data_IF_677953708158
#
_entry.id   IF_677953708158
#
_cell.length_a   1.000
_cell.length_b   1.000
_cell.length_c   1.000
_cell.angle_alpha   90.00
_cell.angle_beta   90.00
_cell.angle_gamma   90.00
#
_symmetry.space_group_name_H-M   'P 1'
#
loop_
_entity.id
_entity.type
_entity.pdbx_description
1 polymer ?
#
# COMPACT_ATOMS: atom_id res chain seq x y z
N UNK A 1 -16.03 21.74 -12.66
CA UNK A 1 -16.62 20.89 -11.53
C UNK A 1 -15.21 20.38 -10.17
N UNK A 2 -15.43 20.47 -9.15
CA UNK A 2 -14.71 19.70 -8.03
C UNK A 2 -14.41 18.71 -8.03
N UNK A 3 -13.45 18.07 -8.35
CA UNK A 3 -13.62 16.26 -8.35
C UNK A 3 -13.49 16.19 -7.18
N UNK A 4 -14.43 15.06 -7.01
CA UNK A 4 -14.85 13.90 -5.48
C UNK A 4 -13.80 13.10 -5.08
N UNK A 5 -12.94 12.63 -6.22
CA UNK A 5 -11.65 11.80 -5.84
C UNK A 5 -10.23 12.30 -6.71
N UNK A 6 -9.29 12.27 -5.91
CA UNK A 6 -7.81 12.51 -6.37
C UNK A 6 -7.44 11.48 -6.08
N UNK A 7 -6.69 10.79 -7.42
CA UNK A 7 -5.50 9.53 -7.36
C UNK A 7 -4.46 10.58 -7.70
N UNK A 8 -3.81 10.23 -6.36
CA UNK A 8 -2.26 10.85 -6.35
C UNK A 8 -1.04 10.00 -6.93
N UNK A 9 -0.35 10.63 -7.47
CA UNK A 9 0.66 9.27 -8.56
C UNK A 9 1.83 10.44 -8.23
N UNK A 10 3.07 9.97 -6.69
CA UNK A 10 4.02 10.66 -7.30
C UNK A 10 4.87 9.39 -8.19
N UNK A 11 6.11 9.88 -8.68
CA UNK A 11 6.71 9.53 -9.88
C UNK A 11 8.26 9.74 -9.56
N UNK A 12 9.18 9.08 -10.06
CA UNK A 12 10.65 9.52 -10.43
C UNK A 12 10.69 8.34 -11.17
N UNK A 13 11.66 8.91 -12.39
CA UNK A 13 12.34 8.20 -13.46
C UNK A 13 11.47 6.70 -13.61
N UNK A 14 10.79 7.11 -13.87
CA UNK A 14 9.23 5.67 -14.30
C UNK A 14 8.55 5.88 -15.32
N UNK A 15 8.20 6.88 -15.98
CA UNK A 15 7.59 7.49 -17.20
C UNK A 15 7.16 6.48 -17.93
N UNK A 16 7.29 5.23 -18.48
CA UNK A 16 6.89 4.04 -19.05
C UNK A 16 5.77 3.73 -18.79
N UNK A 17 5.64 3.50 -17.14
CA UNK A 17 4.23 2.84 -16.63
C UNK A 17 3.42 4.36 -16.17
N UNK A 18 3.99 5.44 -15.88
CA UNK A 18 3.21 6.63 -15.66
C UNK A 18 2.11 7.17 -17.20
N UNK A 19 2.87 7.21 -18.34
CA UNK A 19 2.25 7.71 -19.56
C UNK A 19 0.82 6.13 -19.40
N UNK A 20 0.98 4.95 -19.35
CA UNK A 20 -0.11 4.19 -19.44
C UNK A 20 -0.75 4.31 -18.36
N UNK A 21 -1.00 4.96 -16.96
CA UNK A 21 -1.75 5.29 -16.12
C UNK A 21 -2.40 6.53 -16.55
N UNK A 22 -1.60 7.60 -16.77
CA UNK A 22 -2.59 8.73 -17.24
C UNK A 22 -3.42 8.20 -18.47
N UNK A 23 -2.89 7.84 -19.62
CA UNK A 23 -3.32 7.22 -20.64
C UNK A 23 -5.08 6.76 -20.32
N UNK A 24 -4.84 5.59 -19.28
CA UNK A 24 -6.20 4.86 -18.31
C UNK A 24 -7.18 5.78 -17.71
N UNK A 25 -6.34 6.51 -17.21
CA UNK A 25 -7.79 7.41 -16.46
C UNK A 25 -8.43 8.36 -17.46
N UNK A 26 -7.40 8.89 -18.13
CA UNK A 26 -8.02 10.04 -19.30
C UNK A 26 -8.89 9.45 -20.10
N UNK A 27 -9.00 8.00 -20.59
CA UNK A 27 -9.61 7.18 -21.59
C UNK A 27 -11.43 6.80 -20.47
N UNK A 28 -11.41 6.94 -18.88
CA UNK A 28 -12.80 6.70 -18.52
C UNK A 28 -13.79 8.63 -18.80
N UNK A 29 -12.96 9.73 -18.86
CA UNK A 29 -14.06 10.71 -19.62
C UNK A 29 -14.77 10.70 -18.33
N UNK A 30 -14.05 10.91 -16.79
CA UNK A 30 -15.09 11.40 -15.84
C UNK A 30 -14.41 12.40 -15.39
N UNK A 31 -15.10 13.63 -15.45
CA UNK A 31 -14.48 14.96 -14.46
C UNK A 31 -14.95 14.84 -12.84
N UNK A 32 -15.27 13.84 -12.87
CA UNK A 32 -15.37 13.73 -10.99
C UNK A 32 -13.48 13.38 -10.23
N UNK A 33 -12.95 12.59 -11.58
CA UNK A 33 -11.97 11.84 -11.11
C UNK A 33 -10.84 13.19 -10.77
N UNK A 34 -9.91 13.41 -10.57
CA UNK A 34 -8.36 14.28 -10.41
C UNK A 34 -7.58 13.51 -10.36
N UNK A 35 -6.44 13.32 -11.60
CA UNK A 35 -5.16 12.70 -11.57
C UNK A 35 -4.38 13.53 -11.12
N UNK A 36 -3.51 13.59 -10.22
CA UNK A 36 -2.58 14.71 -9.66
C UNK A 36 -1.54 13.69 -9.39
N UNK A 37 -0.49 13.86 -10.87
CA UNK A 37 0.78 13.39 -10.78
C UNK A 37 1.95 14.80 -9.85
N UNK A 38 2.82 13.95 -8.87
CA UNK A 38 3.83 14.91 -8.58
C UNK A 38 4.92 14.24 -8.83
N UNK A 39 5.58 14.79 -9.75
CA UNK A 39 6.87 14.27 -10.16
C UNK A 39 8.50 14.66 -10.07
N UNK A 40 9.18 13.63 -9.37
CA UNK A 40 10.31 14.15 -9.02
C UNK A 40 11.34 13.66 -9.63
N UNK A 41 11.47 13.35 -10.70
CA UNK A 41 12.58 12.61 -11.59
C UNK A 41 13.26 13.69 -12.18
N UNK A 42 14.44 13.06 -12.79
CA UNK A 42 15.66 14.20 -13.13
C UNK A 42 15.44 14.74 -13.61
N UNK A 43 14.91 14.25 -14.74
CA UNK A 43 14.34 15.79 -15.91
C UNK A 43 12.92 14.46 -16.38
N UNK A 44 12.32 15.69 -16.92
CA UNK A 44 11.09 15.92 -17.23
C UNK A 44 10.54 15.61 -18.78
N UNK A 45 11.81 16.18 -19.76
CA UNK A 45 11.59 16.42 -21.02
C UNK A 45 10.27 15.17 -21.96
N UNK A 46 11.06 13.99 -21.41
CA UNK A 46 9.92 12.77 -21.98
C UNK A 46 8.67 12.73 -21.66
N UNK A 47 8.21 13.68 -20.35
CA UNK A 47 6.75 13.20 -20.29
C UNK A 47 6.24 14.57 -20.40
N UNK A 48 7.11 16.12 -20.72
CA UNK A 48 6.40 16.78 -20.83
C UNK A 48 6.01 16.87 -22.79
N UNK A 49 6.82 15.89 -23.27
CA UNK A 49 6.59 15.78 -24.65
C UNK A 49 5.30 14.67 -24.87
N UNK A 50 5.23 13.86 -24.29
CA UNK A 50 4.31 13.06 -24.14
C UNK A 50 2.80 13.94 -23.48
N UNK A 51 2.62 14.99 -22.74
CA UNK A 51 1.71 15.78 -22.59
C UNK A 51 1.47 16.69 -23.44
N UNK A 52 2.25 17.22 -24.26
CA UNK A 52 2.37 18.34 -25.10
C UNK A 52 1.28 17.92 -26.59
N UNK A 53 0.33 19.04 -26.57
CA UNK A 53 -1.30 18.93 -27.24
C UNK A 53 -1.90 17.93 -26.90
N UNK A 54 -1.89 17.20 -26.05
CA UNK A 54 -2.90 16.77 -25.36
C UNK A 54 -3.87 17.75 -24.78
N UNK A 55 -5.62 17.20 -24.72
CA UNK A 55 -6.72 17.92 -24.18
C UNK A 55 -7.11 16.72 -22.85
N UNK A 56 -6.36 17.46 -21.68
CA UNK A 56 -6.05 16.22 -20.87
C UNK A 56 -7.50 16.74 -20.23
N UNK A 57 -8.34 15.94 -19.62
CA UNK A 57 -9.54 16.35 -18.80
C UNK A 57 -9.54 16.20 -17.16
N UNK A 58 -8.92 15.25 -16.82
CA UNK A 58 -8.47 15.00 -15.20
C UNK A 58 -7.30 15.00 -15.18
N UNK A 59 -5.58 15.08 -15.39
CA UNK A 59 -4.82 15.18 -15.46
C UNK A 59 -4.50 16.53 -15.12
N UNK A 60 -3.28 16.76 -13.81
CA UNK A 60 -2.93 17.83 -13.39
C UNK A 60 -1.36 16.93 -13.15
N UNK A 61 -0.49 17.97 -13.63
CA UNK A 61 0.90 17.75 -13.29
C UNK A 61 2.09 18.71 -13.25
N UNK A 62 2.52 17.97 -11.92
CA UNK A 62 3.49 19.02 -11.18
C UNK A 62 5.19 18.20 -10.94
N UNK A 63 6.15 19.14 -11.57
CA UNK A 63 7.33 18.89 -11.63
C UNK A 63 8.09 19.65 -10.31
N UNK A 64 8.74 18.38 -9.29
CA UNK A 64 9.47 19.58 -8.21
C UNK A 64 11.17 19.05 -8.94
N UNK A 65 11.73 19.78 -8.63
CA UNK A 65 13.38 18.98 -8.89
C UNK A 65 14.18 18.93 -7.57
N UNK A 66 13.12 19.44 -6.87
CA UNK A 66 14.30 19.15 -5.42
C UNK A 66 14.86 17.55 -4.73
N UNK A 67 15.64 17.57 -4.17
CA UNK A 67 15.86 16.10 -3.62
C UNK A 67 14.46 15.43 -2.70
N UNK A 68 13.76 14.99 -2.77
CA UNK A 68 12.69 14.46 -2.09
C UNK A 68 12.96 13.04 -1.79
N UNK A 69 12.67 12.30 -0.62
CA UNK A 69 12.10 10.91 -0.20
C UNK A 69 11.25 10.73 -0.81
N UNK A 70 10.97 9.54 -1.06
CA UNK A 70 9.71 8.86 -1.50
C UNK A 70 8.17 9.58 -0.43
N UNK A 71 8.37 9.77 0.75
CA UNK A 71 7.26 10.19 1.71
C UNK A 71 7.27 11.64 1.48
N UNK A 72 7.83 12.38 1.24
CA UNK A 72 8.05 13.85 0.96
C UNK A 72 7.32 14.60 -0.55
N UNK A 73 7.85 13.53 -1.24
CA UNK A 73 7.25 13.61 -2.40
C UNK A 73 5.75 13.17 -2.69
N UNK A 74 5.38 11.79 -2.06
CA UNK A 74 4.04 11.61 -1.83
C UNK A 74 3.03 12.52 -1.24
N UNK A 75 3.49 13.17 0.12
CA UNK A 75 2.86 14.34 0.76
C UNK A 75 2.84 15.78 0.10
N UNK A 76 3.67 16.31 -0.56
CA UNK A 76 3.73 17.20 -1.27
C UNK A 76 2.92 17.25 -2.75
N UNK A 77 2.55 16.09 -3.22
CA UNK A 77 1.38 15.30 -4.11
C UNK A 77 -0.21 15.55 -3.55
N UNK A 78 -0.22 14.73 -2.14
CA UNK A 78 -1.10 15.03 -1.32
C UNK A 78 -1.75 15.89 -1.27
N UNK A 79 -1.34 17.11 -0.72
CA UNK A 79 -1.31 18.74 0.08
C UNK A 79 -1.95 19.48 -1.34
N UNK A 80 -1.68 18.84 -2.77
CA UNK A 80 -2.10 19.60 -3.95
C UNK A 80 -3.33 19.32 -4.29
N UNK A 81 -3.69 17.82 -3.82
CA UNK A 81 -5.29 17.20 -4.64
C UNK A 81 -6.19 18.32 -3.96
N UNK A 82 -7.04 18.45 -5.08
CA UNK A 82 -8.37 18.74 -4.79
C UNK A 82 -9.68 17.93 -4.16
N UNK A 83 -9.77 16.97 -4.41
CA UNK A 83 -10.72 15.82 -3.97
C UNK A 83 -11.55 16.16 -2.72
N UNK A 84 -12.37 15.14 -2.80
CA UNK A 84 -12.86 15.24 -1.20
C UNK A 84 -12.20 13.95 -0.71
N UNK A 85 -12.04 12.85 -1.38
CA UNK A 85 -11.34 12.00 -1.06
C UNK A 85 -9.77 11.55 -2.12
N UNK A 86 -9.11 10.99 -1.01
CA UNK A 86 -7.53 10.93 -1.51
C UNK A 86 -7.45 9.16 -1.62
N UNK A 87 -6.98 9.21 -3.17
CA UNK A 87 -6.23 7.65 -3.17
C UNK A 87 -4.79 7.95 -4.06
N UNK A 88 -4.00 7.54 -3.08
CA UNK A 88 -2.60 7.58 -3.15
C UNK A 88 -2.41 6.10 -3.68
N UNK A 89 -1.15 6.09 -5.03
CA UNK A 89 -0.76 5.19 -5.69
C UNK A 89 0.51 5.51 -5.79
N UNK A 90 1.38 4.36 -6.63
CA UNK A 90 2.44 3.98 -7.46
C UNK A 90 2.15 4.81 -8.90
N UNK A 91 3.38 4.97 -9.44
CA UNK A 91 3.01 5.15 -11.12
C UNK A 91 3.32 4.26 -11.76
N UNK A 92 3.22 2.86 -11.53
CA UNK A 92 2.91 1.24 -11.85
C UNK A 92 1.90 0.39 -11.50
N UNK A 93 1.07 1.28 -10.45
CA UNK A 93 -0.04 0.77 -10.44
C UNK A 93 -1.16 1.72 -11.33
N UNK A 94 -2.81 1.04 -11.05
CA UNK A 94 -3.99 1.63 -11.13
C UNK A 94 -5.16 2.03 -10.63
N UNK A 95 -6.09 2.68 -11.05
CA UNK A 95 -7.28 2.72 -10.41
C UNK A 95 -8.67 2.14 -11.79
N UNK A 96 -9.68 1.72 -10.97
CA UNK A 96 -10.73 0.92 -11.97
C UNK A 96 -11.73 2.17 -12.01
N UNK A 97 -12.28 2.37 -13.05
CA UNK A 97 -13.67 3.69 -13.72
C UNK A 97 -14.54 4.46 -12.42
N UNK A 98 -14.77 2.92 -11.51
CA UNK A 98 -15.83 3.36 -10.48
C UNK A 98 -15.19 3.71 -9.53
N UNK A 99 -14.26 3.90 -8.90
CA UNK A 99 -13.42 5.06 -8.52
C UNK A 99 -13.87 6.19 -7.89
N UNK A 100 -14.91 7.02 -8.72
CA UNK A 100 -15.64 7.82 -8.61
C UNK A 100 -17.18 7.61 -7.65
N UNK A 101 -17.62 6.61 -8.00
CA UNK A 101 -18.81 6.22 -7.69
C UNK A 101 -18.74 5.63 -6.67
N UNK A 102 -17.32 4.81 -5.84
CA UNK A 102 -17.28 4.69 -5.03
C UNK A 102 -17.11 5.89 -3.81
N UNK A 103 -16.57 6.52 -4.39
CA UNK A 103 -16.13 8.04 -3.75
C UNK A 103 -17.42 8.64 -3.10
N UNK A 104 -18.64 8.80 -4.48
CA UNK A 104 -19.56 9.30 -3.85
C UNK A 104 -20.87 8.35 -2.88
N UNK A 105 -20.74 7.28 -3.17
CA UNK A 105 -21.28 6.11 -2.19
C UNK A 105 -20.52 6.12 -0.82
N UNK A 106 -19.25 6.80 -0.63
CA UNK A 106 -18.41 6.85 0.76
C UNK A 106 -18.87 8.21 1.70
N UNK A 107 -19.38 9.49 0.34
CA UNK A 107 -19.65 10.49 0.63
C UNK A 107 -21.13 10.55 1.19
N UNK A 108 -22.22 9.68 0.82
CA UNK A 108 -23.60 9.52 0.84
C UNK A 108 -23.53 8.98 2.44
N UNK A 109 -22.19 7.81 2.94
CA UNK A 109 -23.09 7.10 3.66
C UNK A 109 -21.58 7.19 4.66
N UNK A 110 -21.42 8.71 4.99
CA UNK A 110 -20.74 8.89 5.49
C UNK A 110 -19.18 7.92 6.30
N UNK A 111 -18.67 7.36 5.31
CA UNK A 111 -17.35 6.46 5.27
C UNK A 111 -16.35 7.51 4.94
N UNK A 112 -15.50 7.27 6.11
CA UNK A 112 -13.60 7.87 6.14
C UNK A 112 -13.11 7.38 5.20
N UNK A 113 -12.93 6.03 5.24
CA UNK A 113 -11.83 5.41 4.24
C UNK A 113 -12.07 3.83 3.98
N UNK A 114 -11.66 3.57 2.75
CA UNK A 114 -12.12 2.04 1.67
C UNK A 114 -10.93 1.54 1.84
N UNK A 115 -11.17 -0.05 1.89
CA UNK A 115 -10.12 -0.29 1.40
C UNK A 115 -10.66 -1.73 0.35
N UNK A 116 -9.90 -1.91 -1.15
CA UNK A 116 -10.29 -2.19 -2.41
C UNK A 116 -10.14 -3.73 -1.74
N UNK A 117 -10.55 -4.46 -2.45
CA UNK A 117 -10.57 -6.02 -2.55
C UNK A 117 -8.64 -6.27 -2.96
N UNK A 118 -8.32 -7.50 -2.20
CA UNK A 118 -6.68 -7.65 -2.65
C UNK A 118 -6.84 -8.26 -3.96
N UNK A 119 -6.06 -7.60 -5.01
CA UNK A 119 -5.92 -7.84 -6.10
C UNK A 119 -4.44 -7.44 -6.38
N UNK A 120 -3.76 -7.90 -7.28
CA UNK A 120 -2.31 -7.36 -7.69
C UNK A 120 -1.96 -7.90 -9.13
N UNK A 121 -2.23 -7.06 -9.68
CA UNK A 121 -1.37 -6.77 -11.62
C UNK A 121 0.39 -7.11 -11.39
N UNK A 122 0.61 -7.76 -12.23
CA UNK A 122 2.16 -8.46 -12.34
C UNK A 122 2.41 -7.72 -13.59
N UNK A 123 3.52 -6.56 -13.81
CA UNK A 123 4.46 -6.53 -15.22
C UNK A 123 4.87 -7.99 -15.26
N UNK A 124 5.17 -8.38 -16.43
CA UNK A 124 5.99 -9.09 -17.14
C UNK A 124 6.94 -8.04 -18.03
N UNK A 125 7.96 -8.03 -17.78
CA UNK A 125 8.70 -7.35 -18.89
C UNK A 125 9.43 -8.05 -19.96
N UNK A 126 8.92 -8.13 -21.15
CA UNK A 126 9.25 -8.51 -22.26
C UNK A 126 7.95 -9.93 -22.79
N UNK A 127 6.75 -9.61 -21.89
CA UNK A 127 5.74 -10.61 -22.24
C UNK A 127 4.81 -10.26 -21.15
N UNK A 128 3.47 -10.86 -21.56
CA UNK A 128 2.25 -10.25 -21.48
C UNK A 128 2.14 -10.75 -19.86
N UNK A 129 1.46 -9.52 -18.76
CA UNK A 129 1.37 -9.26 -17.73
C UNK A 129 0.01 -10.52 -17.01
N UNK A 130 -0.39 -10.34 -15.74
CA UNK A 130 -1.05 -11.27 -14.80
C UNK A 130 -1.81 -10.66 -14.07
N UNK A 131 -3.17 -10.91 -13.40
CA UNK A 131 -3.67 -10.74 -12.47
C UNK A 131 -4.28 -11.59 -11.70
N UNK A 132 -3.69 -11.27 -9.99
CA UNK A 132 -4.53 -12.18 -9.57
C UNK A 132 -5.39 -11.45 -8.39
N UNK A 133 -6.27 -12.08 -7.72
CA UNK A 133 -7.59 -11.64 -7.42
C UNK A 133 -8.09 -12.61 -5.96
N UNK A 134 -8.83 -12.02 -5.11
CA UNK A 134 -9.28 -12.64 -4.12
C UNK A 134 -10.78 -12.56 -4.72
N UNK A 135 -11.58 -13.70 -4.23
CA UNK A 135 -13.39 -13.72 -4.47
C UNK A 135 -13.82 -12.39 -4.54
N UNK A 136 -14.48 -11.73 -5.92
CA UNK A 136 -15.26 -10.69 -6.59
C UNK A 136 -16.52 -11.15 -5.61
N UNK A 137 -17.00 -11.15 -4.75
CA UNK A 137 -18.45 -11.03 -3.67
C UNK A 137 -19.29 -9.89 -4.22
N UNK A 138 -18.31 -8.73 -4.47
CA UNK A 138 -19.48 -7.53 -4.51
C UNK A 138 -19.96 -6.93 -3.25
N UNK A 139 -19.09 -7.18 -2.03
CA UNK A 139 -19.83 -7.22 -0.86
C UNK A 139 -19.18 -6.42 0.16
N UNK A 140 -19.65 -5.48 1.33
CA UNK A 140 -18.99 -4.57 2.29
C UNK A 140 -19.32 -5.16 3.75
N UNK A 141 -18.08 -4.73 4.12
CA UNK A 141 -17.73 -5.19 5.41
C UNK A 141 -17.36 -4.15 5.97
N UNK A 142 -17.86 -3.46 7.64
CA UNK A 142 -17.35 -2.24 8.29
C UNK A 142 -16.54 -2.98 9.09
N UNK A 143 -15.59 -2.20 9.30
CA UNK A 143 -14.06 -2.41 9.81
C UNK A 143 -13.78 -1.81 11.25
N UNK A 144 -13.34 -1.77 12.35
CA UNK A 144 -12.59 -1.14 13.31
C UNK A 144 -11.14 -0.90 13.21
N UNK A 145 -10.59 0.43 12.30
CA UNK A 145 -9.01 0.73 12.02
C UNK A 145 -8.47 0.37 13.51
N UNK A 146 -8.66 0.62 14.28
CA UNK A 146 -7.86 0.70 16.10
C UNK A 146 -7.82 -0.79 16.09
N UNK A 147 -8.87 -1.43 16.10
CA UNK A 147 -8.65 -3.11 16.25
C UNK A 147 -7.64 -3.86 15.65
N UNK A 148 -7.68 -3.64 13.67
CA UNK A 148 -7.57 -4.47 13.21
C UNK A 148 -5.59 -3.31 12.99
N UNK A 149 -5.24 -2.44 13.48
CA UNK A 149 -4.21 -1.83 13.50
C UNK A 149 -3.80 -2.90 14.52
N UNK A 150 -4.16 -2.99 15.93
CA UNK A 150 -3.77 -3.49 17.02
C UNK A 150 -3.59 -4.91 16.99
N UNK A 151 -3.90 -5.95 15.99
CA UNK A 151 -4.18 -7.12 15.42
C UNK A 151 -3.01 -7.12 14.63
N UNK A 152 -2.33 -6.16 13.65
CA UNK A 152 -1.26 -6.05 12.80
C UNK A 152 0.36 -5.95 13.55
N UNK A 153 0.17 -5.02 14.81
CA UNK A 153 1.02 -4.52 15.70
C UNK A 153 1.74 -6.30 16.58
N UNK A 154 0.38 -6.64 16.67
CA UNK A 154 0.61 -8.01 17.90
C UNK A 154 1.41 -9.01 17.13
N UNK A 155 1.21 -8.99 15.78
CA UNK A 155 1.99 -9.62 14.68
C UNK A 155 3.70 -9.02 14.48
N UNK A 156 3.78 -8.18 14.80
CA UNK A 156 5.23 -7.88 14.53
C UNK A 156 5.23 -6.90 12.89
N UNK A 157 3.97 -6.56 12.93
CA UNK A 157 3.97 -6.06 11.77
C UNK A 157 4.42 -7.01 10.05
N UNK A 158 4.04 -8.12 10.19
CA UNK A 158 4.37 -8.48 9.10
C UNK A 158 3.66 -7.99 7.73
N UNK A 159 2.54 -7.29 7.44
CA UNK A 159 1.76 -7.58 6.56
C UNK A 159 0.55 -6.42 7.09
N UNK A 160 -0.68 -5.72 6.43
CA UNK A 160 -1.38 -4.97 6.54
C UNK A 160 -2.49 -5.25 7.13
N UNK A 161 -2.78 -6.56 7.26
CA UNK A 161 -3.92 -7.05 7.49
C UNK A 161 -5.21 -6.89 6.73
N UNK A 162 -5.70 -6.51 7.82
CA UNK A 162 -7.49 -5.55 7.54
C UNK A 162 -7.44 -4.01 7.70
N UNK A 163 -6.13 -3.57 7.89
CA UNK A 163 -5.96 -2.29 8.01
C UNK A 163 -6.98 -1.06 7.22
N UNK A 164 -7.07 0.12 7.41
CA UNK A 164 -7.37 1.15 6.63
C UNK A 164 -6.33 1.39 6.37
N UNK A 165 -5.96 1.94 5.06
CA UNK A 165 -4.71 2.76 4.60
C UNK A 165 -5.05 3.42 3.43
N UNK A 166 -4.24 4.60 3.01
CA UNK A 166 -4.37 5.46 2.10
C UNK A 166 -3.25 4.85 0.86
N UNK A 167 -2.46 4.22 0.81
CA UNK A 167 -1.85 3.72 -0.40
C UNK A 167 -2.58 2.08 -0.12
N UNK A 168 -3.34 2.42 -1.98
CA UNK A 168 -4.10 1.29 -2.21
C UNK A 168 -5.56 1.43 -2.12
N UNK A 169 -5.54 2.29 -1.05
CA UNK A 169 -6.87 2.84 -0.62
C UNK A 169 -8.09 4.35 -0.96
N UNK A 170 -8.89 4.60 -0.35
CA UNK A 170 -9.35 5.53 -0.50
C UNK A 170 -9.71 5.98 0.95
N UNK A 171 -9.22 7.88 1.43
CA UNK A 171 -9.70 8.21 2.62
C UNK A 171 -9.81 9.96 2.24
N UNK A 172 -10.59 10.03 3.55
CA UNK A 172 -11.23 11.36 3.05
C UNK A 172 -10.24 12.75 3.35
N UNK A 173 -10.13 13.13 2.86
CA UNK A 173 -8.75 14.27 2.72
C UNK A 173 -8.76 15.02 4.61
N UNK A 174 -10.25 15.47 4.66
CA UNK A 174 -10.13 15.91 6.29
C UNK A 174 -9.13 15.06 7.16
N UNK A 175 -9.27 14.04 7.16
CA UNK A 175 -8.89 13.18 7.92
C UNK A 175 -7.14 13.25 8.02
N UNK A 176 -6.35 12.89 6.34
CA UNK A 176 -5.24 13.68 6.19
C UNK A 176 -4.77 14.71 6.87
N UNK A 177 -5.63 15.67 6.70
CA UNK A 177 -5.64 17.27 6.79
C UNK A 177 -5.36 17.05 8.95
N UNK A 178 -6.09 16.64 9.67
CA UNK A 178 -6.10 16.16 10.84
C UNK A 178 -4.76 15.36 11.65
N UNK A 179 -4.59 14.55 10.56
CA UNK A 179 -3.30 13.85 10.58
C UNK A 179 -1.64 14.78 11.32
N UNK A 180 -1.60 15.76 9.99
CA UNK A 180 -1.07 16.86 9.63
C UNK A 180 -0.96 17.32 10.84
N UNK A 181 -2.24 18.06 11.48
CA UNK A 181 -2.42 18.86 12.46
C UNK A 181 -1.75 18.47 13.95
N UNK A 182 -2.02 17.02 13.84
CA UNK A 182 -1.64 15.91 15.64
C UNK A 182 -0.15 15.76 15.26
N UNK A 183 0.25 15.59 14.00
CA UNK A 183 2.13 15.23 13.88
C UNK A 183 2.59 16.22 12.83
N UNK A 184 4.03 15.58 12.69
CA UNK A 184 4.95 16.31 12.36
C UNK A 184 4.66 16.24 10.52
N UNK A 185 4.64 14.95 10.08
CA UNK A 185 4.30 14.59 8.66
C UNK A 185 3.27 13.66 8.82
N UNK A 186 2.47 13.29 7.61
CA UNK A 186 2.02 12.27 6.95
C UNK A 186 2.45 11.19 6.92
N UNK A 187 3.73 10.98 6.68
CA UNK A 187 4.36 10.12 6.68
C UNK A 187 5.63 9.92 7.28
N UNK A 188 5.69 9.52 8.39
CA UNK A 188 6.91 10.15 9.19
C UNK A 188 8.00 8.78 9.00
N UNK A 189 7.93 7.53 8.51
CA UNK A 189 9.28 6.58 8.26
C UNK A 189 9.24 6.95 6.96
N UNK A 190 10.35 5.69 6.67
CA UNK A 190 11.20 5.61 5.12
C UNK A 190 10.39 4.89 4.45
N UNK A 191 9.45 4.26 4.23
CA UNK A 191 8.11 3.82 3.37
C UNK A 191 6.71 4.33 3.92
N UNK A 192 5.87 5.39 3.05
CA UNK A 192 4.21 5.86 2.74
C UNK A 192 3.76 4.84 3.07
N UNK A 193 3.59 3.56 2.80
CA UNK A 193 2.57 2.95 2.82
C UNK A 193 1.80 2.75 3.96
N UNK A 194 3.16 1.84 5.03
CA UNK A 194 2.81 1.20 6.33
C UNK A 194 2.77 2.59 7.14
N UNK A 195 3.57 3.88 6.91
CA UNK A 195 3.07 4.91 7.70
C UNK A 195 2.40 5.06 8.02
N UNK A 196 1.54 5.91 6.62
CA UNK A 196 0.12 6.03 6.30
C UNK A 196 -1.03 5.40 6.79
N UNK A 197 -0.86 3.89 6.66
CA UNK A 197 -1.85 3.09 7.43
C UNK A 197 -1.79 3.48 8.92
N UNK A 198 -0.92 3.71 9.75
CA UNK A 198 -1.14 3.72 11.30
C UNK A 198 -1.70 4.66 11.25
N UNK A 199 -0.60 5.67 10.65
CA UNK A 199 -0.99 7.64 11.39
C UNK A 199 -2.55 7.98 11.00
N UNK A 200 -3.32 7.21 9.71
CA UNK A 200 -5.08 7.46 9.80
C UNK A 200 -5.99 6.66 10.72
N UNK A 201 -5.16 5.63 11.16
CA UNK A 201 -6.20 4.55 12.20
C UNK A 201 -7.20 5.22 13.54
N UNK A 202 -6.53 6.47 14.20
CA UNK A 202 -6.88 6.88 15.28
C UNK A 202 -8.08 7.81 14.68
N UNK A 203 -8.04 8.28 13.08
CA UNK A 203 -8.94 9.73 12.98
C UNK A 203 -10.14 8.80 12.42
N UNK A 204 -10.36 7.86 11.47
CA UNK A 204 -11.10 7.30 10.45
C UNK A 204 -12.30 6.57 12.08
N UNK A 205 -13.78 7.14 11.70
CA UNK A 205 -14.92 6.75 12.57
C UNK A 205 -15.46 5.97 12.04
N UNK A 206 -15.83 5.60 10.25
CA UNK A 206 -16.28 4.73 9.71
C UNK A 206 -15.14 4.12 8.31
N UNK A 207 -15.09 2.63 8.75
CA UNK A 207 -14.04 1.80 7.82
C UNK A 207 -14.95 1.22 7.21
N UNK A 208 -14.86 0.97 5.48
CA UNK A 208 -15.31 -0.15 4.94
C UNK A 208 -14.35 -0.54 3.89
N UNK A 209 -14.78 -2.26 4.08
CA UNK A 209 -13.86 -3.37 3.53
C UNK A 209 -14.42 -3.80 2.28
N UNK A 210 -14.20 -3.25 0.79
CA UNK A 210 -15.06 -3.64 -0.38
C UNK A 210 -14.19 -4.52 -0.88
N UNK A 211 -15.18 -5.66 -1.18
CA UNK A 211 -14.73 -7.09 -2.40
C UNK A 211 -14.99 -6.78 -3.60
N UNK A 212 -14.74 -5.46 -3.79
CA UNK A 212 -15.18 -4.91 -5.27
C UNK A 212 -13.68 -4.35 -5.78
N UNK A 213 -13.08 -4.79 -7.25
CA UNK A 213 -11.89 -4.09 -7.81
C UNK A 213 -12.26 -2.06 -7.88
N UNK A 214 -11.33 -1.14 -6.70
CA UNK A 214 -11.33 -0.38 -7.19
C UNK A 214 -9.72 0.26 -7.55
N UNK A 215 -8.77 0.01 -6.74
CA UNK A 215 -7.52 -0.30 -6.96
C UNK A 215 -7.12 -1.19 -7.19
N UNK A 216 -5.63 -1.16 -8.67
CA UNK A 216 -5.39 -2.21 -8.99
C UNK A 216 -3.94 -2.19 -8.39
N UNK A 217 -2.97 -2.30 -7.67
CA UNK A 217 -1.88 -2.64 -7.14
C UNK A 217 -0.94 -3.22 -8.30
N UNK A 218 -0.13 -2.64 -8.76
CA UNK A 218 1.43 -3.09 -9.84
C UNK A 218 2.71 -3.60 -9.08
N UNK A 219 3.21 -4.39 -9.89
CA UNK A 219 4.27 -5.36 -9.12
C UNK A 219 5.14 -5.15 -10.58
N UNK A 220 6.44 -4.04 -10.65
CA UNK A 220 6.96 -4.46 -11.79
C UNK A 220 8.22 -4.36 -11.31
N UNK A 221 9.21 -4.40 -11.68
CA UNK A 221 10.91 -5.25 -11.61
C UNK A 221 11.33 -4.19 -10.73
N UNK A 222 10.73 -2.58 -10.89
CA UNK A 222 11.26 -1.80 -9.89
C UNK A 222 11.09 -1.30 -8.89
N UNK A 223 10.13 -2.48 -8.32
CA UNK A 223 9.66 -1.93 -6.84
C UNK A 223 10.45 -1.89 -5.83
N UNK A 224 10.44 -1.05 -5.08
CA UNK A 224 11.38 -0.70 -3.59
C UNK A 224 13.02 0.18 -3.99
N UNK A 225 13.15 0.17 -5.11
CA UNK A 225 14.26 1.14 -5.87
C UNK A 225 15.05 -0.66 -5.98
N UNK A 226 14.45 -1.38 -6.44
CA UNK A 226 15.46 -2.61 -6.85
C UNK A 226 15.91 -3.43 -5.57
N UNK A 227 15.78 -3.10 -4.44
CA UNK A 227 16.74 -3.54 -3.05
C UNK A 227 15.49 -4.65 -2.19
N UNK A 228 14.48 -4.94 -2.72
CA UNK A 228 13.59 -5.68 -2.00
C UNK A 228 13.86 -7.40 -1.94
N UNK A 229 13.50 -7.90 -0.35
CA UNK A 229 14.24 -8.87 -0.40
C UNK A 229 15.91 -9.24 -0.02
N UNK A 230 16.50 -7.58 -0.62
CA UNK A 230 17.73 -7.87 0.46
C UNK A 230 17.83 -7.20 1.58
N UNK A 231 18.85 -7.55 2.61
CA UNK A 231 19.40 -7.00 3.76
C UNK A 231 20.86 -6.26 3.32
N UNK A 232 20.26 -4.87 3.78
CA UNK A 232 21.73 -3.78 3.80
C UNK A 232 22.04 -3.47 4.92
N UNK A 233 22.93 -2.83 4.98
CA UNK A 233 23.23 -1.78 6.30
C UNK A 233 22.44 -0.59 6.00
N UNK A 234 21.92 0.21 7.28
CA UNK A 234 21.03 1.03 6.80
C UNK A 234 22.01 2.73 6.16
N UNK A 235 22.62 2.38 6.45
CA UNK A 235 24.02 3.57 5.92
C UNK A 235 24.12 3.21 4.37
N UNK A 236 24.24 1.99 4.23
CA UNK A 236 24.56 1.43 2.61
C UNK A 236 23.23 2.26 1.67
N UNK A 237 22.04 2.28 1.87
CA UNK A 237 20.20 2.52 1.48
C UNK A 237 20.33 4.03 0.68
N UNK A 238 20.76 4.27 -0.50
CA UNK A 238 21.25 5.40 -1.01
C UNK A 238 20.01 6.26 -0.85
N UNK A 239 18.71 5.93 -1.37
CA UNK A 239 17.59 6.46 -1.22
C UNK A 239 16.57 6.66 0.33
N UNK A 240 17.14 6.68 1.13
CA UNK A 240 16.93 6.96 2.78
C UNK A 240 17.16 8.43 2.71
N UNK A 241 17.04 9.49 3.58
CA UNK A 241 17.27 10.36 3.93
C UNK A 241 17.91 10.56 4.98
N UNK A 242 18.45 11.60 6.11
CA UNK A 242 19.04 11.39 6.94
C UNK A 242 18.01 11.23 8.41
N UNK A 243 17.21 12.31 8.11
CA UNK A 243 16.08 11.89 8.74
C UNK A 243 15.20 10.99 8.89
N UNK A 244 15.77 9.63 7.90
CA UNK A 244 15.37 8.72 8.08
C UNK A 244 15.49 7.70 9.07
N UNK A 245 17.15 7.79 9.27
CA UNK A 245 18.41 7.15 9.62
C UNK A 245 17.69 7.73 11.01
N UNK A 246 18.11 9.27 11.12
CA UNK A 246 17.62 9.52 12.77
C UNK A 246 16.65 9.25 13.17
N UNK A 247 15.34 8.90 12.85
CA UNK A 247 14.38 8.42 13.06
C UNK A 247 14.17 6.83 13.64
N UNK A 248 15.41 6.28 13.33
CA UNK A 248 15.34 4.69 13.49
C UNK A 248 15.53 4.37 14.42
N UNK A 249 15.17 3.34 15.48
CA UNK A 249 14.92 2.96 16.53
C UNK A 249 16.24 2.82 17.14
N UNK A 250 16.72 3.33 17.65
CA UNK A 250 18.47 3.21 18.65
C UNK A 250 18.05 1.55 19.63
N UNK A 251 17.14 0.99 19.37
CA UNK A 251 16.94 -0.19 20.21
C UNK A 251 16.32 -1.72 19.06
N UNK A 252 16.55 -1.14 18.00
CA UNK A 252 16.69 -2.20 16.10
C UNK A 252 17.63 -2.00 15.70
N UNK A 253 17.71 -3.31 14.89
CA UNK A 253 18.99 -3.35 14.26
C UNK A 253 18.93 -2.62 12.78
N UNK A 254 19.91 -1.91 12.78
CA UNK A 254 20.40 -0.84 12.12
C UNK A 254 20.35 -1.66 10.58
N UNK A 255 19.54 -1.98 10.23
CA UNK A 255 19.59 -3.07 8.72
C UNK A 255 18.70 -2.79 8.00
N UNK A 256 18.37 -2.21 7.10
CA UNK A 256 17.34 -2.15 5.76
C UNK A 256 16.60 -3.88 5.19
N UNK A 257 15.52 -4.33 6.10
CA UNK A 257 14.97 -5.30 5.72
C UNK A 257 13.52 -5.45 6.16
N UNK A 258 12.86 -5.99 5.09
CA UNK A 258 11.47 -6.46 4.71
C UNK A 258 11.29 -6.40 5.97
N UNK A 259 11.20 -6.85 6.77
CA UNK A 259 10.86 -7.30 8.54
C UNK A 259 10.85 -6.09 9.28
N UNK A 260 12.18 -5.51 9.19
CA UNK A 260 12.21 -4.36 10.29
C UNK A 260 11.01 -2.57 9.39
N UNK A 261 11.15 -2.75 8.26
CA UNK A 261 10.69 -1.26 7.63
C UNK A 261 9.71 -0.92 8.11
N UNK A 262 8.87 -1.78 7.78
CA UNK A 262 7.22 -1.51 8.55
C UNK A 262 7.05 -1.24 9.68
N UNK A 263 7.91 -2.79 10.19
CA UNK A 263 7.57 -2.00 12.47
C UNK A 263 8.25 -0.84 13.11
N UNK A 264 9.63 0.09 12.07
CA UNK A 264 9.74 1.40 12.30
C UNK A 264 8.89 1.91 11.85
N UNK A 265 8.25 2.27 10.23
CA UNK A 265 7.33 2.91 9.48
C UNK A 265 6.03 2.82 11.06
N UNK A 266 5.83 1.83 11.60
CA UNK A 266 4.84 1.61 12.46
C UNK A 266 4.71 2.59 13.95
N UNK A 267 5.98 2.21 14.35
CA UNK A 267 6.65 2.71 15.73
C UNK A 267 6.84 4.45 15.29
N UNK A 268 7.42 4.76 14.28
CA UNK A 268 6.98 6.32 13.89
C UNK A 268 5.69 7.11 13.83
N UNK A 269 5.43 6.35 13.33
CA UNK A 269 4.10 7.36 12.73
C UNK A 269 3.04 7.01 14.62
N UNK A 270 2.63 6.13 15.17
CA UNK A 270 2.60 6.16 16.28
C UNK A 270 3.30 7.26 17.52
N UNK A 271 4.05 7.50 17.10
CA UNK A 271 5.25 8.58 18.23
C UNK A 271 4.24 9.90 17.77
N UNK A 272 4.44 10.32 16.32
CA UNK A 272 4.28 11.53 15.72
C UNK A 272 2.97 11.88 15.72
N UNK A 273 1.72 10.95 15.55
CA UNK A 273 0.43 11.05 16.63
C UNK A 273 0.13 10.86 17.95
N UNK A 274 1.49 11.21 18.66
CA UNK A 274 1.28 11.41 20.11
C UNK A 274 0.58 9.87 20.52
N UNK A 275 0.57 8.36 19.99
CA UNK A 275 0.11 7.89 20.34
C UNK A 275 0.86 6.30 21.08
N UNK A 276 1.66 7.07 21.40
CA UNK A 276 3.02 6.04 22.19
C UNK A 276 2.27 4.70 23.09
N UNK A 277 1.27 5.10 23.77
CA UNK A 277 0.41 3.90 24.31
C UNK A 277 0.46 2.78 23.68
N UNK A 278 -0.07 3.18 22.37
CA UNK A 278 -0.19 1.73 21.54
C UNK A 278 1.28 1.11 20.66
N UNK A 279 2.77 0.96 21.62
CA UNK A 279 3.77 0.83 21.39
C UNK A 279 3.99 -0.56 21.95
N UNK A 280 3.59 -0.74 23.08
CA UNK A 280 3.44 -1.66 23.83
C UNK A 280 2.49 -2.88 23.23
N UNK A 281 1.27 -2.88 21.91
CA UNK A 281 1.34 -3.82 21.31
C UNK A 281 1.83 -4.07 20.04
N UNK A 282 3.30 -3.81 19.68
CA UNK A 282 4.00 -4.26 19.29
C UNK A 282 5.08 -4.94 19.36
N UNK A 283 5.03 -6.31 19.03
CA UNK A 283 5.82 -7.65 19.03
C UNK A 283 7.04 -7.36 18.60
N UNK A 284 7.61 -6.77 19.29
CA UNK A 284 9.38 -6.82 18.65
C UNK A 284 9.93 -8.14 18.54
N UNK A 285 9.66 -9.08 19.45
CA UNK A 285 9.99 -10.64 19.28
C UNK A 285 9.59 -10.85 18.30
N UNK A 286 8.25 -11.32 17.74
CA UNK A 286 7.92 -11.83 16.46
C UNK A 286 8.88 -11.27 15.38
N UNK A 287 8.75 -9.85 15.27
CA UNK A 287 9.37 -9.04 14.14
C UNK A 287 10.68 -9.88 13.76
N UNK A 288 12.10 -9.68 15.00
CA UNK A 288 12.99 -10.19 15.06
C UNK A 288 12.97 -11.31 14.67
N UNK A 289 12.01 -11.96 15.24
CA UNK A 289 12.21 -13.99 15.07
C UNK A 289 11.74 -14.36 13.75
N UNK A 290 10.90 -13.24 12.47
CA UNK A 290 10.64 -13.57 11.49
C UNK A 290 11.88 -12.65 10.90
N UNK A 291 12.75 -11.58 11.08
CA UNK A 291 13.82 -11.05 10.03
C UNK A 291 15.29 -12.71 10.10
N UNK A 292 14.74 -13.13 11.43
CA UNK A 292 16.03 -14.49 11.29
C UNK A 292 15.75 -15.90 10.87
N UNK A 293 14.04 -16.16 10.76
CA UNK A 293 13.51 -16.95 10.08
C UNK A 293 13.81 -17.25 8.58
N UNK A 294 13.95 -15.73 8.01
CA UNK A 294 14.52 -15.53 6.41
C UNK A 294 15.95 -15.43 6.09
N UNK A 295 16.24 -14.79 7.18
CA UNK A 295 17.70 -14.53 6.87
C UNK A 295 18.82 -14.69 8.38
N UNK A 296 18.94 -15.94 8.06
CA UNK A 296 19.31 -16.36 9.50
C UNK A 296 21.02 -16.30 9.54
N UNK A 297 21.54 -15.65 9.10
CA UNK A 297 22.67 -15.08 9.47
C UNK A 297 22.72 -13.60 10.52
N UNK A 298 21.22 -13.71 10.67
CA UNK A 298 21.06 -12.18 11.91
C UNK A 298 20.55 -12.61 12.48
N UNK A 299 21.05 -14.19 13.16
CA UNK A 299 20.29 -14.54 14.69
C UNK A 299 21.15 -14.08 15.92
N UNK A 300 22.53 -13.58 15.87
CA UNK A 300 23.25 -12.99 16.76
C UNK A 300 22.92 -11.32 17.19
N UNK A 301 22.81 -10.62 15.87
CA UNK A 301 22.40 -9.60 15.93
C UNK A 301 21.00 -9.44 16.45
N UNK A 302 19.71 -10.02 15.71
CA UNK A 302 18.26 -10.27 15.84
C UNK A 302 18.39 -10.07 17.94
N UNK A 303 18.87 -11.48 18.23
CA UNK A 303 18.82 -12.05 19.56
C UNK A 303 19.80 -10.67 20.33
N UNK A 304 20.46 -9.82 20.20
CA UNK A 304 20.85 -8.69 20.61
C UNK A 304 19.21 -7.87 21.04
N UNK A 305 19.08 -7.32 20.06
CA UNK A 305 18.10 -6.42 19.74
C UNK A 305 16.48 -7.03 20.88
N UNK A 306 16.77 -8.11 21.17
CA UNK A 306 15.22 -8.66 21.49
C UNK A 306 15.26 -8.46 22.76
N UNK A 307 13.58 -8.11 23.09
CA UNK A 307 13.60 -7.62 25.34
C UNK A 307 13.84 -8.66 26.08
N UNK A 308 13.18 -9.45 25.33
CA UNK A 308 13.10 -10.77 26.07
C UNK A 308 13.68 -12.39 25.07
N UNK A 309 14.61 -12.79 25.42
CA UNK A 309 15.41 -13.51 25.13
C UNK A 309 14.59 -14.99 25.05
N UNK A 310 14.22 -15.51 25.78
CA UNK A 310 13.53 -16.42 25.84
C UNK A 310 11.96 -16.10 24.94
N UNK A 311 11.50 -15.50 25.21
CA UNK A 311 10.60 -15.25 24.29
C UNK A 311 10.70 -14.95 22.98
N UNK A 312 11.62 -14.46 22.25
CA UNK A 312 12.40 -14.41 21.30
C UNK A 312 12.50 -15.75 20.48
N UNK A 313 13.49 -16.90 21.00
CA UNK A 313 13.57 -17.86 21.22
C UNK A 313 12.18 -18.98 20.72
N UNK A 314 11.42 -18.43 21.59
CA UNK A 314 9.72 -19.46 21.65
C UNK A 314 9.31 -19.05 20.38
N UNK A 315 9.16 -17.86 20.07
CA UNK A 315 8.54 -16.78 18.49
C UNK A 315 9.55 -17.59 17.32
N UNK A 316 11.18 -17.51 17.31
CA UNK A 316 11.69 -18.07 16.69
C UNK A 316 11.49 -19.73 16.51
N UNK A 317 11.01 -20.63 17.39
CA UNK A 317 10.79 -21.83 17.05
C UNK A 317 9.17 -21.76 16.51
N UNK A 318 8.31 -20.87 17.24
CA UNK A 318 6.87 -21.08 16.51
C UNK A 318 6.87 -20.75 15.05
N UNK A 319 7.44 -20.00 14.56
CA UNK A 319 7.61 -19.15 13.36
C UNK A 319 7.69 -20.32 12.24
N UNK A 320 8.78 -20.91 12.44
CA UNK A 320 8.97 -22.44 12.30
C UNK A 320 8.24 -23.36 12.21
N UNK A 321 7.96 -23.93 13.21
CA UNK A 321 6.84 -24.75 13.29
C UNK A 321 5.30 -24.45 12.56
N UNK A 322 4.98 -23.56 12.67
CA UNK A 322 3.77 -22.97 11.88
C UNK A 322 4.28 -22.87 10.47
N UNK A 323 5.22 -22.54 9.92
CA UNK A 323 5.10 -21.96 8.67
C UNK A 323 5.42 -23.65 8.05
N UNK A 324 6.62 -24.47 8.88
CA UNK A 324 6.42 -25.70 8.26
C UNK A 324 5.24 -26.51 8.14
N UNK A 325 4.07 -26.42 9.19
CA UNK A 325 3.00 -26.88 9.00
C UNK A 325 2.06 -26.08 8.05
N UNK A 326 2.10 -24.65 7.62
CA UNK A 326 1.24 -24.49 6.38
C UNK A 326 1.78 -24.96 5.15
N UNK A 327 3.36 -24.69 4.59
CA UNK A 327 4.11 -25.41 3.79
C UNK A 327 3.50 -27.03 3.27
N UNK A 328 2.89 -27.80 4.68
CA UNK A 328 3.34 -29.50 4.62
C UNK A 328 1.65 -29.15 4.00
N UNK A 329 0.56 -28.74 5.04
CA UNK A 329 -0.44 -28.26 4.61
C UNK A 329 -1.03 -27.74 2.92
N UNK A 330 -0.38 -27.26 2.77
CA UNK A 330 -0.91 -26.73 1.69
C UNK A 330 -0.48 -27.32 0.35
N UNK A 331 0.68 -27.35 0.24
CA UNK A 331 1.48 -28.64 -1.23
C UNK A 331 1.48 -29.99 -0.49
N UNK A 332 1.05 -30.48 0.48
CA UNK A 332 1.30 -31.85 0.44
C UNK A 332 -0.47 -32.45 0.86
N UNK A 333 -0.94 -31.89 1.67
CA UNK A 333 -1.96 -32.58 2.13
C UNK A 333 -3.45 -32.13 1.31
N UNK A 334 -3.52 -30.84 0.83
CA UNK A 334 -4.83 -30.01 0.41
C UNK A 334 -4.96 -30.28 -0.74
N UNK A 335 -3.74 -30.31 -1.60
CA UNK A 335 -3.47 -31.07 -3.42
C UNK A 335 -3.89 -32.25 -3.53
N UNK A 336 -3.39 -33.01 -2.33
CA UNK A 336 -3.87 -34.35 -2.47
C UNK A 336 -5.24 -34.83 -2.62
N UNK A 337 -5.90 -33.79 -1.25
CA UNK A 337 -7.61 -34.11 -1.32
C UNK A 337 -7.92 -33.61 -2.08
N UNK A 338 -7.92 -32.52 -3.28
CA UNK A 338 -8.71 -31.64 -3.73
C UNK A 338 -8.30 -31.95 -5.54
N UNK A 339 -7.06 -32.55 -5.55
CA UNK A 339 -7.14 -32.63 -6.54
C UNK A 339 -6.37 -31.61 -7.38
N UNK A 340 -6.43 -30.49 -7.35
CA UNK A 340 -6.29 -29.45 -7.32
C UNK A 340 -4.81 -28.67 -6.31
N UNK A 341 -4.04 -27.71 -6.74
CA UNK A 341 -3.16 -26.75 -6.32
C UNK A 341 -4.50 -26.03 -6.06
N UNK A 342 -5.28 -25.79 -5.16
CA UNK A 342 -6.29 -24.54 -4.86
C UNK A 342 -5.41 -23.26 -4.47
N UNK A 343 -4.81 -22.26 -5.56
CA UNK A 343 -4.26 -21.00 -5.26
C UNK A 343 -5.46 -20.51 -4.56
N UNK A 344 -5.62 -19.81 -3.08
CA UNK A 344 -6.63 -18.56 -3.12
C UNK A 344 -7.05 -17.94 -3.40
N UNK A 345 -6.52 -17.72 -4.80
CA UNK A 345 -6.20 -16.68 -5.83
C UNK A 345 -6.78 -17.01 -7.35
N UNK A 346 -7.57 -16.50 -7.93
CA UNK A 346 -7.90 -16.57 -9.15
C UNK A 346 -6.83 -15.96 -9.47
N UNK A 347 -6.08 -16.57 -10.74
CA UNK A 347 -4.92 -16.00 -11.82
C UNK A 347 -5.41 -15.79 -13.23
N UNK A 348 -5.28 -14.97 -13.73
CA UNK A 348 -5.58 -14.40 -14.98
C UNK A 348 -4.69 -14.15 -15.99
N UNK A 349 -4.03 -15.02 -17.30
CA UNK A 349 -2.54 -14.47 -17.51
C UNK A 349 -3.24 -13.55 -18.88
N UNK A 350 -2.16 -12.98 -19.79
CA UNK A 350 -2.54 -12.78 -21.18
C UNK A 350 -2.47 -11.20 -21.03
N UNK A 351 -2.56 -10.34 -20.33
CA UNK A 351 -2.90 -9.02 -20.85
C UNK A 351 -1.77 -8.24 -20.91
N UNK A 352 -2.00 -7.53 -21.99
CA UNK A 352 -0.85 -6.81 -22.75
C UNK A 352 -0.48 -5.20 -22.16
N UNK A 353 -1.60 -4.99 -20.94
CA UNK A 353 -1.08 -3.51 -20.30
C UNK A 353 -2.06 -3.87 -18.88
N UNK A 354 -2.26 -2.82 -18.08
CA UNK A 354 -2.67 -2.91 -16.89
C UNK A 354 -4.11 -2.76 -17.17
N UNK A 355 -4.22 -1.45 -18.12
CA UNK A 355 -5.31 -1.04 -18.77
C UNK A 355 -6.17 -2.05 -19.16
N UNK A 356 -5.79 -3.33 -19.96
CA UNK A 356 -6.66 -4.18 -19.93
C UNK A 356 -7.10 -5.03 -19.15
N UNK A 357 -6.17 -4.92 -17.98
CA UNK A 357 -6.58 -6.13 -16.86
C UNK A 357 -7.88 -5.10 -16.27
N UNK A 358 -7.88 -3.96 -16.18
CA UNK A 358 -8.90 -2.82 -15.19
C UNK A 358 -10.18 -3.18 -16.09
N UNK A 359 -10.09 -3.25 -18.00
CA UNK A 359 -11.38 -3.56 -18.11
C UNK A 359 -11.83 -5.34 -17.97
N UNK A 360 -11.12 -6.19 -18.31
CA UNK A 360 -11.67 -7.51 -17.59
C UNK A 360 -11.89 -7.47 -16.23
N UNK A 361 -11.41 -6.53 -15.33
CA UNK A 361 -11.90 -6.42 -13.88
C UNK A 361 -13.30 -6.07 -13.84
N UNK A 362 -13.59 -4.94 -14.72
CA UNK A 362 -15.01 -4.42 -15.06
C UNK A 362 -15.91 -4.99 -15.64
N UNK A 363 -15.33 -6.08 -16.77
CA UNK A 363 -16.52 -7.02 -17.11
C UNK A 363 -16.82 -8.17 -15.92
N UNK A 364 -15.31 -8.48 -14.80
CA UNK A 364 -16.18 -9.05 -14.08
C UNK A 364 -17.41 -8.84 -13.05
N UNK A 365 -17.70 -7.45 -12.93
CA UNK A 365 -18.38 -7.34 -11.54
C UNK A 365 -19.05 -6.32 -12.69
N UNK A 366 -19.73 -6.49 -13.93
CA UNK A 366 -20.45 -5.98 -14.57
C UNK A 366 -22.11 -6.18 -14.29
N UNK A 367 -22.32 -4.81 -13.89
CA UNK A 367 -23.57 -5.02 -13.46
C UNK A 367 -23.57 -4.67 -11.34
N UNK A 368 -22.48 -4.51 -11.07
CA UNK A 368 -22.45 -4.04 -9.83
C UNK A 368 -22.83 -2.58 -10.03
N UNK A 369 -23.31 -1.93 -9.16
CA UNK A 369 -23.68 -0.68 -8.31
C UNK A 369 -23.77 -0.19 -7.01
N UNK A 370 -22.88 0.54 -6.55
CA UNK A 370 -22.99 1.12 -5.37
C UNK A 370 -24.09 0.93 -4.56
N UNK A 371 -24.85 1.44 -5.41
CA UNK A 371 -26.43 2.07 -4.32
C UNK A 371 -27.01 0.29 -3.50
N UNK A 372 -26.62 -0.72 -4.47
CA UNK A 372 -27.30 -2.10 -3.92
C UNK A 372 -26.15 -3.05 -3.13
N UNK A 373 -25.01 -2.24 -3.10
CA UNK A 373 -23.93 -3.01 -2.21
C UNK A 373 -24.78 -4.13 -0.80
N UNK A 374 -24.16 -5.04 -0.87
CA UNK A 374 -25.15 -5.71 0.68
C UNK A 374 -24.00 -4.88 1.86
N UNK A 375 -24.34 -4.52 2.69
CA UNK A 375 -23.26 -4.26 4.04
C UNK A 375 -23.01 -5.19 4.82
N UNK A 376 -22.21 -5.85 5.25
CA UNK A 376 -22.11 -7.21 6.58
C UNK A 376 -21.72 -6.43 7.45
N UNK A 377 -22.10 -6.15 8.36
CA UNK A 377 -21.70 -5.80 10.07
C UNK A 377 -20.62 -6.76 11.02
#
# INVERSE_FOLDING_TARGET
>A
MKPIVSVVVPTKNRYKYLKMLISLIESFNDSRIELLVHDNSDDNAEIMQFLQGKSLLSTRYYYDPDKLSMCENAERGINKANGEYICFIGDDDAVCRNIADCAEWMSVNKIDAVRSLYLQYSWNEGDKGYVYYDDLSCECKIGDPVKELKAVLNKGVPEFGYMAKIYHGIVKKSILEDVQKCGECLFPGPTPDMSGAVSIAFFIKKYAMLEVPIVIPGMSCMVGGGVMGKVLALNDVAFITDSDRTRWPADYPPLWATELIWPVCALNALRSINREDFIKELNKNKMLSRLVAVHRTFFKEAFRYADIKVAFIYEFVNYFIREGFAYVYENQIKSRITGKLLGKYTVVNGFESIANAEAYLMEQVRGFSFDNIIIKN
#
